data_IF_862570732349
#
_entry.id   IF_862570732349
#
_cell.length_a   1.000
_cell.length_b   1.000
_cell.length_c   1.000
_cell.angle_alpha   90.00
_cell.angle_beta   90.00
_cell.angle_gamma   90.00
#
_symmetry.space_group_name_H-M   'P 1'
#
loop_
_entity.id
_entity.type
_entity.pdbx_description
1 polymer ?
#
# COMPACT_ATOMS: atom_id res chain seq x y z
N UNK A 1 -3.24 11.41 9.60
CA UNK A 1 -4.48 11.89 10.17
C UNK A 1 -4.60 11.04 11.60
N UNK A 2 -5.27 11.70 12.37
CA UNK A 2 -5.31 11.04 13.45
C UNK A 2 -6.45 10.02 13.92
N UNK A 3 -5.89 9.23 14.98
CA UNK A 3 -6.52 7.86 15.56
C UNK A 3 -7.57 8.21 16.01
N UNK A 4 -8.98 6.84 15.69
CA UNK A 4 -10.33 7.29 15.60
C UNK A 4 -10.73 6.60 17.37
N UNK A 5 -9.33 6.32 17.99
CA UNK A 5 -9.86 6.52 19.94
C UNK A 5 -9.21 7.88 20.35
N UNK A 6 -9.01 8.71 19.59
CA UNK A 6 -8.91 10.56 20.02
C UNK A 6 -9.43 10.87 18.88
N UNK A 7 -10.70 10.49 18.52
CA UNK A 7 -11.82 11.43 17.92
C UNK A 7 -11.62 11.69 16.00
N UNK A 8 -10.31 10.90 15.73
CA UNK A 8 -9.93 11.00 14.23
C UNK A 8 -10.59 10.32 13.10
N UNK A 9 -10.18 10.42 11.87
CA UNK A 9 -10.57 9.66 11.18
C UNK A 9 -9.81 8.44 10.66
N UNK A 10 -8.59 7.99 11.11
CA UNK A 10 -7.62 6.70 11.26
C UNK A 10 -7.90 5.73 12.00
N UNK A 11 -8.98 4.74 11.46
CA UNK A 11 -9.38 3.60 11.69
C UNK A 11 -8.35 2.64 12.09
N UNK A 12 -6.59 2.57 11.88
CA UNK A 12 -5.72 1.86 11.41
C UNK A 12 -5.24 1.45 13.00
N UNK A 13 -5.50 -0.23 13.09
CA UNK A 13 -4.67 -0.67 13.88
C UNK A 13 -3.33 -1.41 13.63
N UNK A 14 -2.24 -0.99 14.11
CA UNK A 14 -0.88 -2.01 14.14
C UNK A 14 -1.07 -3.54 14.38
N UNK A 15 -0.64 -4.26 13.57
CA UNK A 15 -0.86 -5.80 13.76
C UNK A 15 -2.42 -6.43 13.25
N UNK A 16 -3.09 -5.54 12.44
CA UNK A 16 -4.21 -6.03 11.88
C UNK A 16 -3.93 -6.62 10.59
N UNK A 17 -4.71 -8.09 10.51
CA UNK A 17 -4.95 -8.86 9.35
C UNK A 17 -6.04 -8.34 8.47
N UNK A 18 -6.62 -8.79 7.07
CA UNK A 18 -7.52 -8.34 6.44
C UNK A 18 -8.61 -8.95 7.45
N UNK A 19 -9.02 -10.08 7.51
CA UNK A 19 -10.07 -10.66 8.24
C UNK A 19 -10.23 -11.21 9.52
N UNK A 20 -8.81 -11.40 10.12
CA UNK A 20 -8.74 -12.47 11.04
C UNK A 20 -8.34 -11.04 12.36
N UNK A 21 -9.70 -11.26 13.78
CA UNK A 21 -9.52 -9.98 14.56
C UNK A 21 -8.74 -11.18 15.27
N UNK A 22 -7.63 -10.18 16.16
CA UNK A 22 -6.51 -10.68 17.35
C UNK A 22 -7.44 -11.77 18.49
N UNK A 23 -6.73 -12.13 19.31
CA UNK A 23 -7.13 -13.10 20.13
C UNK A 23 -7.78 -12.52 21.42
N UNK A 24 -7.50 -11.25 22.04
CA UNK A 24 -7.51 -11.10 22.84
C UNK A 24 -8.53 -9.64 22.88
N UNK A 25 -10.01 -10.34 22.96
CA UNK A 25 -10.93 -9.41 22.95
C UNK A 25 -11.75 -8.93 21.56
N UNK A 26 -10.49 -9.57 20.28
CA UNK A 26 -10.57 -9.17 18.92
C UNK A 26 -10.07 -7.91 18.62
N UNK A 27 -8.83 -8.04 19.52
CA UNK A 27 -7.67 -6.96 19.44
C UNK A 27 -6.14 -7.65 19.05
N UNK A 28 -5.59 -7.12 18.07
CA UNK A 28 -5.77 -6.07 17.24
C UNK A 28 -6.94 -6.50 15.59
N UNK A 29 -7.98 -5.30 15.62
CA UNK A 29 -9.26 -5.10 15.06
C UNK A 29 -8.75 -5.49 13.14
N UNK A 30 -9.48 -6.36 12.60
CA UNK A 30 -8.76 -6.71 11.32
C UNK A 30 -9.29 -5.44 10.49
N UNK A 31 -8.54 -5.59 9.04
CA UNK A 31 -9.32 -4.01 8.41
C UNK A 31 -11.06 -4.44 7.65
N UNK A 32 -11.71 -5.30 8.08
CA UNK A 32 -12.65 -5.38 7.96
C UNK A 32 -13.35 -5.14 8.73
N UNK A 33 -13.03 -5.08 10.47
CA UNK A 33 -13.73 -4.80 11.64
C UNK A 33 -13.20 -3.44 11.38
N UNK A 34 -12.36 -2.94 10.82
CA UNK A 34 -12.34 -1.21 11.17
C UNK A 34 -13.24 -0.67 9.99
N UNK A 35 -13.37 -1.21 8.82
CA UNK A 35 -14.19 -0.69 7.69
C UNK A 35 -15.64 -0.59 8.49
N UNK A 36 -15.92 -1.77 8.90
CA UNK A 36 -17.26 -2.26 9.69
C UNK A 36 -17.22 -1.14 10.66
N UNK A 37 -16.41 -0.55 11.96
CA UNK A 37 -16.90 0.21 12.63
C UNK A 37 -16.58 1.62 11.77
N UNK A 38 -16.09 1.97 11.05
CA UNK A 38 -16.06 3.37 9.87
C UNK A 38 -17.70 3.43 10.15
N UNK A 39 -18.39 2.83 9.25
CA UNK A 39 -19.64 2.26 8.40
C UNK A 39 -20.43 2.44 9.91
N UNK A 40 -20.25 1.86 10.88
CA UNK A 40 -20.92 2.03 11.79
C UNK A 40 -20.93 3.38 12.53
N UNK A 41 -19.56 4.19 12.43
CA UNK A 41 -19.95 5.62 12.82
C UNK A 41 -20.59 6.65 12.04
N UNK A 42 -20.51 6.23 11.07
CA UNK A 42 -20.73 7.47 9.94
C UNK A 42 -22.67 6.77 9.48
N UNK A 43 -23.23 6.17 10.21
CA UNK A 43 -24.61 5.89 9.77
C UNK A 43 -25.00 5.44 8.64
N UNK A 44 -23.82 4.47 8.62
CA UNK A 44 -23.72 3.04 7.00
C UNK A 44 -23.63 4.24 5.63
N UNK A 45 -22.96 5.48 5.54
CA UNK A 45 -23.17 6.53 4.88
C UNK A 45 -21.14 6.55 4.66
N UNK A 46 -20.71 6.38 3.19
CA UNK A 46 -18.91 7.27 2.63
C UNK A 46 -19.77 8.62 1.88
N UNK A 47 -19.18 9.13 2.57
CA UNK A 47 -18.88 10.60 1.37
C UNK A 47 -18.25 10.28 0.27
N UNK A 48 -18.82 10.17 -0.77
CA UNK A 48 -18.58 10.29 -2.29
C UNK A 48 -17.01 11.55 -2.42
N UNK A 49 -17.26 12.50 -1.72
CA UNK A 49 -15.88 13.65 -2.14
C UNK A 49 -14.72 13.06 -1.35
N UNK A 50 -14.88 11.82 -0.28
CA UNK A 50 -13.90 11.44 0.75
C UNK A 50 -12.55 10.93 -0.06
N UNK A 51 -11.84 10.61 0.21
CA UNK A 51 -10.46 10.12 0.58
C UNK A 51 -10.36 8.84 1.10
N UNK A 52 -10.49 7.60 0.82
CA UNK A 52 -10.49 6.46 1.42
C UNK A 52 -9.41 5.47 1.31
N UNK A 53 -8.33 5.52 2.71
CA UNK A 53 -7.22 4.33 1.97
C UNK A 53 -7.60 3.21 2.73
N UNK A 54 -7.60 1.77 1.88
CA UNK A 54 -7.75 0.46 2.43
C UNK A 54 -6.06 0.04 2.56
N UNK A 55 -4.82 0.03 3.51
CA UNK A 55 -3.73 -0.42 3.69
C UNK A 55 -3.93 -1.54 4.69
N UNK A 56 -3.57 -2.60 4.33
CA UNK A 56 -3.11 -4.28 4.71
C UNK A 56 -2.31 -5.08 4.32
N UNK A 57 -2.45 -6.24 4.52
CA UNK A 57 -1.79 -7.52 3.68
C UNK A 57 -0.67 -7.62 4.39
N UNK A 58 0.55 -6.48 5.10
CA UNK A 58 1.70 -7.32 5.46
C UNK A 58 1.86 -8.21 6.38
N UNK A 59 0.52 -8.02 7.68
CA UNK A 59 0.69 -9.08 8.76
C UNK A 59 0.25 -10.36 7.98
N UNK A 60 -0.84 -11.06 7.27
CA UNK A 60 -1.02 -11.95 6.49
C UNK A 60 -0.03 -12.66 5.63
N UNK A 61 1.07 -11.34 5.26
CA UNK A 61 2.07 -12.04 4.26
C UNK A 61 3.01 -12.44 5.48
N UNK A 62 3.40 -12.41 6.60
CA UNK A 62 4.30 -12.87 7.62
C UNK A 62 3.74 -14.27 8.06
N UNK A 63 1.92 -14.05 8.08
CA UNK A 63 1.42 -15.14 8.85
C UNK A 63 1.65 -16.26 7.96
N UNK A 64 1.84 -16.24 6.26
CA UNK A 64 1.80 -17.41 5.75
C UNK A 64 2.94 -17.34 5.30
N UNK A 65 4.49 -16.81 5.91
CA UNK A 65 5.79 -17.08 5.58
C UNK A 65 5.33 -17.94 6.79
N UNK A 66 5.60 -17.77 7.94
CA UNK A 66 5.19 -18.68 9.31
C UNK A 66 4.60 -20.09 9.32
N UNK A 67 3.59 -20.00 8.29
CA UNK A 67 2.71 -21.41 7.96
C UNK A 67 3.64 -21.68 7.04
N UNK A 68 4.51 -21.18 5.96
CA UNK A 68 5.55 -22.26 5.47
C UNK A 68 6.59 -22.85 5.90
N UNK A 69 7.18 -21.88 6.71
CA UNK A 69 7.87 -22.36 7.58
C UNK A 69 7.72 -23.49 8.21
N UNK A 70 6.38 -23.19 8.60
CA UNK A 70 5.79 -24.67 9.95
C UNK A 70 5.40 -26.01 9.13
N UNK A 71 5.21 -25.70 7.56
CA UNK A 71 5.02 -26.72 6.91
C UNK A 71 5.28 -27.21 5.27
N UNK A 72 6.81 -26.96 4.84
CA UNK A 72 7.25 -26.57 3.74
C UNK A 72 6.61 -27.38 2.29
N UNK A 73 6.34 -28.95 3.15
CA UNK A 73 6.01 -29.30 1.93
C UNK A 73 4.19 -29.00 1.35
N UNK A 74 4.06 -28.06 1.82
CA UNK A 74 2.63 -27.19 1.44
C UNK A 74 3.00 -25.92 1.02
N UNK A 75 3.76 -25.25 0.87
CA UNK A 75 4.17 -23.92 0.58
C UNK A 75 3.20 -23.49 -0.74
N UNK A 76 3.42 -23.81 -1.25
CA UNK A 76 2.73 -23.42 -2.91
C UNK A 76 1.01 -23.11 -2.45
N UNK A 77 0.06 -24.19 -1.87
CA UNK A 77 -0.81 -24.12 -1.41
C UNK A 77 -1.66 -23.06 -0.17
N UNK A 78 -0.72 -22.90 0.66
CA UNK A 78 -0.18 -21.91 2.20
C UNK A 78 -0.31 -20.75 1.10
N UNK A 79 0.77 -20.11 0.36
CA UNK A 79 0.77 -18.87 -0.36
C UNK A 79 -0.52 -18.49 -1.26
N UNK A 80 -0.71 -20.04 -2.19
CA UNK A 80 -1.97 -19.56 -2.87
C UNK A 80 -3.18 -19.40 -2.28
N UNK A 81 -3.59 -19.81 -0.84
CA UNK A 81 -4.26 -19.10 0.26
C UNK A 81 -4.39 -18.44 0.53
N UNK A 82 -3.10 -17.68 0.99
CA UNK A 82 -2.98 -16.37 1.86
C UNK A 82 -3.50 -15.42 0.59
N UNK A 83 -2.82 -15.53 -0.97
CA UNK A 83 -2.79 -14.61 -1.52
C UNK A 83 -4.41 -14.56 -2.06
N UNK A 84 -5.36 -15.28 -2.41
CA UNK A 84 -6.78 -15.70 -2.79
C UNK A 84 -8.07 -14.81 -1.44
N UNK A 85 -7.51 -15.13 -0.09
CA UNK A 85 -7.75 -14.47 0.72
C UNK A 85 -7.56 -13.08 1.17
N UNK A 86 -6.50 -12.89 0.91
CA UNK A 86 -5.84 -11.06 1.16
C UNK A 86 -6.80 -10.61 0.12
N UNK A 87 -6.94 -10.94 -1.60
CA UNK A 87 -7.80 -10.41 -2.32
C UNK A 87 -8.81 -10.09 -2.27
N UNK A 88 -9.41 -11.25 -1.96
CA UNK A 88 -11.33 -11.50 -1.69
C UNK A 88 -11.21 -10.62 -0.29
N UNK A 89 -11.21 -10.46 0.35
CA UNK A 89 -10.90 -9.79 1.80
C UNK A 89 -10.71 -8.33 1.47
N UNK A 90 -10.17 -7.83 0.73
CA UNK A 90 -9.57 -6.48 0.33
C UNK A 90 -10.46 -6.20 -0.60
N UNK A 91 -11.30 -6.52 -1.38
CA UNK A 91 -12.42 -6.74 -2.19
C UNK A 91 -13.52 -6.38 -1.32
N UNK A 92 -14.15 -7.22 -0.71
CA UNK A 92 -14.97 -7.05 0.24
C UNK A 92 -14.88 -5.38 1.06
N UNK A 93 -13.70 -5.12 1.25
CA UNK A 93 -13.84 -4.02 1.82
C UNK A 93 -14.31 -2.82 1.21
N UNK A 94 -13.51 -2.59 0.10
CA UNK A 94 -13.90 -1.59 -1.29
C UNK A 94 -15.34 -1.83 -1.40
N UNK A 95 -16.16 -3.15 -2.12
CA UNK A 95 -17.33 -2.92 -1.92
C UNK A 95 -18.29 -2.03 -1.13
N UNK A 96 -18.08 -2.73 0.29
CA UNK A 96 -18.93 -2.34 1.25
C UNK A 96 -18.45 -1.15 1.15
N UNK A 97 -17.57 -0.27 1.43
CA UNK A 97 -17.34 1.06 0.90
C UNK A 97 -17.93 1.85 -0.59
N UNK A 98 -18.04 1.71 -1.69
CA UNK A 98 -18.68 1.74 -2.70
C UNK A 98 -20.07 1.72 -2.38
N UNK A 99 -20.76 0.80 -2.23
CA UNK A 99 -22.01 0.21 -1.95
C UNK A 99 -22.54 1.17 -0.78
N UNK A 100 -22.06 1.92 0.40
CA UNK A 100 -21.70 3.35 1.47
C UNK A 100 -21.82 4.47 0.40
N UNK A 101 -21.30 4.59 -0.81
CA UNK A 101 -20.98 5.56 -1.16
C UNK A 101 -19.62 6.38 -1.77
N UNK A 102 -18.93 5.65 -1.29
CA UNK A 102 -17.27 6.07 -1.74
C UNK A 102 -17.28 6.38 -3.00
N UNK A 103 -15.96 7.30 -3.52
CA UNK A 103 -16.06 6.87 -4.97
C UNK A 103 -14.58 7.28 -5.08
N UNK A 104 -13.78 7.47 -4.31
CA UNK A 104 -12.04 7.81 -4.47
C UNK A 104 -11.25 6.92 -3.21
N UNK A 105 -11.16 5.76 -3.79
CA UNK A 105 -10.27 4.51 -2.22
C UNK A 105 -9.05 4.23 -3.32
N UNK A 106 -7.98 4.17 -2.48
CA UNK A 106 -6.65 4.09 -2.57
C UNK A 106 -6.52 2.83 -1.94
N UNK A 107 -6.07 1.69 -2.81
CA UNK A 107 -6.02 0.23 -2.03
C UNK A 107 -4.09 -0.05 -2.21
N UNK A 108 -3.57 0.17 -1.04
CA UNK A 108 -2.13 -0.71 -0.96
C UNK A 108 -2.22 -1.83 -1.83
N UNK A 109 -1.39 -2.40 -2.65
CA UNK A 109 -0.51 -3.65 -2.79
C UNK A 109 0.09 -3.77 -0.93
N UNK A 110 0.41 -5.34 -0.80
CA UNK A 110 1.55 -5.85 -0.03
C UNK A 110 2.98 -4.97 -0.08
N UNK A 111 3.47 -4.44 1.03
CA UNK A 111 4.93 -4.17 0.79
C UNK A 111 5.84 -5.31 0.82
N UNK A 112 6.85 -5.18 0.03
CA UNK A 112 7.56 -6.47 0.09
C UNK A 112 8.10 -6.95 1.45
N UNK A 113 7.61 -8.00 1.31
CA UNK A 113 8.19 -8.09 2.43
C UNK A 113 9.63 -8.92 3.16
N UNK A 114 10.16 -9.21 1.70
CA UNK A 114 11.54 -9.79 1.60
C UNK A 114 12.53 -8.96 1.93
N UNK A 115 12.29 -7.58 2.14
CA UNK A 115 13.24 -7.17 2.05
C UNK A 115 13.46 -6.18 3.36
N UNK A 116 12.61 -6.63 4.29
CA UNK A 116 12.45 -5.82 5.61
C UNK A 116 13.58 -6.61 6.46
N UNK A 117 14.04 -5.89 7.44
CA UNK A 117 15.29 -6.29 8.08
C UNK A 117 15.01 -7.36 8.97
N UNK A 118 13.51 -7.73 9.48
CA UNK A 118 13.36 -8.58 9.94
C UNK A 118 13.25 -10.27 9.58
N UNK A 119 12.83 -10.01 7.97
CA UNK A 119 13.26 -11.38 7.31
C UNK A 119 14.66 -11.32 7.01
N UNK A 120 14.98 -10.50 6.77
CA UNK A 120 16.51 -10.48 6.10
C UNK A 120 17.30 -11.04 7.20
N UNK A 121 17.24 -10.59 8.69
CA UNK A 121 18.09 -11.80 10.07
C UNK A 121 17.51 -13.05 9.47
N UNK A 122 16.93 -13.49 8.94
CA UNK A 122 16.20 -15.08 8.87
C UNK A 122 17.13 -15.79 7.64
N UNK A 123 17.42 -15.12 7.17
CA UNK A 123 18.55 -15.54 5.60
C UNK A 123 17.71 -15.34 4.68
N UNK A 124 18.71 -15.60 3.28
CA UNK A 124 18.64 -15.53 2.18
C UNK A 124 17.50 -16.12 1.24
N UNK A 125 16.65 -17.06 1.97
CA UNK A 125 16.14 -18.21 1.34
C UNK A 125 14.60 -17.75 1.93
N UNK A 126 14.61 -17.25 3.63
CA UNK A 126 13.22 -16.28 4.07
C UNK A 126 12.93 -15.17 3.04
N UNK A 127 14.36 -14.50 2.56
CA UNK A 127 13.70 -13.06 1.71
C UNK A 127 13.25 -12.99 0.79
N UNK A 128 13.88 -14.34 0.27
CA UNK A 128 13.31 -14.58 -1.54
C UNK A 128 11.92 -14.86 -1.02
N UNK A 129 11.72 -16.19 -0.30
CA UNK A 129 10.26 -16.50 -0.22
C UNK A 129 9.20 -15.54 0.21
N UNK A 130 9.72 -14.69 1.26
CA UNK A 130 9.20 -13.26 1.46
C UNK A 130 8.29 -12.37 0.72
N UNK A 131 9.79 -12.09 -0.61
CA UNK A 131 9.66 -11.71 -1.55
C UNK A 131 8.02 -12.21 -2.65
N UNK A 132 8.43 -13.28 -2.63
CA UNK A 132 7.69 -14.22 -2.93
C UNK A 132 6.03 -14.25 -3.14
N UNK A 133 6.25 -14.30 -1.44
CA UNK A 133 4.60 -14.16 -1.03
C UNK A 133 3.99 -12.96 -1.45
N UNK A 134 4.38 -11.52 -0.70
CA UNK A 134 3.99 -10.43 -1.38
C UNK A 134 3.72 -10.35 -2.79
N UNK A 135 4.58 -10.27 -3.54
CA UNK A 135 4.41 -10.66 -4.96
C UNK A 135 2.87 -11.25 -5.23
N UNK A 136 3.14 -12.59 -4.96
CA UNK A 136 1.84 -13.39 -5.53
C UNK A 136 0.23 -12.88 -4.78
N UNK A 137 0.01 -12.13 -3.28
CA UNK A 137 -0.89 -11.34 -3.19
C UNK A 137 -1.19 -10.21 -3.89
N UNK A 138 0.05 -9.40 -3.92
CA UNK A 138 -0.49 -8.25 -5.37
C UNK A 138 -1.08 -8.44 -6.30
N UNK A 139 -0.29 -9.48 -7.06
CA UNK A 139 -0.90 -9.80 -8.18
C UNK A 139 -2.57 -10.28 -8.12
N UNK A 140 -2.65 -11.37 -7.58
CA UNK A 140 -4.33 -11.57 -6.90
C UNK A 140 -4.91 -9.97 -6.68
N UNK A 141 -4.65 -8.84 -6.03
CA UNK A 141 -5.03 -7.60 -5.57
C UNK A 141 -5.40 -7.02 -7.04
N UNK A 142 -4.03 -7.18 -7.91
CA UNK A 142 -4.45 -6.40 -8.87
C UNK A 142 -5.24 -7.35 -10.24
N UNK A 143 -5.70 -8.55 -9.63
CA UNK A 143 -6.64 -9.19 -10.70
C UNK A 143 -8.05 -8.72 -9.65
N UNK A 144 -8.00 -8.89 -8.73
CA UNK A 144 -9.03 -8.66 -8.31
C UNK A 144 -10.00 -7.16 -8.36
N UNK A 145 -8.92 -6.19 -8.80
CA UNK A 145 -9.17 -4.29 -8.74
C UNK A 145 -9.24 -4.65 -10.29
N UNK A 146 -9.23 -5.34 -11.05
CA UNK A 146 -8.86 -4.76 -12.52
C UNK A 146 -10.29 -4.12 -12.74
N UNK A 147 -10.63 -2.74 -13.73
CA UNK A 147 -11.69 -2.53 -14.35
C UNK A 147 -13.03 -1.80 -12.90
N UNK A 148 -12.26 -2.04 -11.55
CA UNK A 148 -13.18 -1.29 -10.49
C UNK A 148 -12.97 -0.13 -10.37
N UNK A 149 -14.15 0.59 -10.57
CA UNK A 149 -14.34 2.25 -10.84
C UNK A 149 -13.95 2.75 -9.43
N UNK A 150 -13.34 3.87 -9.68
CA UNK A 150 -13.22 4.87 -8.25
C UNK A 150 -11.72 4.12 -7.77
N UNK A 151 -11.64 3.00 -8.17
CA UNK A 151 -10.54 2.64 -7.45
C UNK A 151 -9.05 2.85 -7.77
N UNK A 152 -7.77 3.23 -7.01
CA UNK A 152 -6.59 2.93 -7.48
C UNK A 152 -5.85 2.42 -6.38
N UNK A 153 -4.76 1.62 -7.38
CA UNK A 153 -3.84 0.46 -7.06
C UNK A 153 -2.87 1.35 -6.48
N UNK A 154 -2.49 1.27 -5.12
CA UNK A 154 -0.40 2.27 -4.75
C UNK A 154 0.23 0.99 -5.21
N UNK A 155 1.33 1.47 -5.70
CA UNK A 155 1.99 0.32 -6.07
C UNK A 155 3.21 0.50 -4.43
N UNK A 156 3.10 0.15 -3.25
CA UNK A 156 4.13 0.07 -2.02
C UNK A 156 5.12 -1.32 -2.38
N UNK A 157 4.30 -2.18 -3.10
CA UNK A 157 5.76 -3.13 -3.21
C UNK A 157 6.85 -2.96 -4.18
N UNK A 158 6.48 -2.47 -5.45
CA UNK A 158 7.31 -1.66 -6.35
C UNK A 158 8.10 -0.41 -5.53
N UNK A 159 8.06 0.60 -4.73
CA UNK A 159 8.29 1.48 -4.22
C UNK A 159 8.81 1.27 -2.92
N UNK A 160 8.84 0.24 -2.08
CA UNK A 160 9.43 -0.41 -0.71
C UNK A 160 10.76 -1.09 -1.43
N UNK A 161 10.73 -2.24 -2.52
CA UNK A 161 12.06 -2.87 -3.84
C UNK A 161 12.62 -1.35 -4.20
N UNK A 162 12.11 -0.64 -4.16
CA UNK A 162 12.71 0.72 -4.80
C UNK A 162 14.19 1.31 -3.96
N UNK A 163 13.38 1.58 -2.88
CA UNK A 163 13.55 2.22 -1.65
C UNK A 163 14.94 1.48 -0.81
N UNK A 164 14.92 -0.02 -0.49
CA UNK A 164 15.65 -1.00 -0.53
C UNK A 164 17.25 -0.97 -1.54
N UNK A 165 16.73 -1.12 -2.87
CA UNK A 165 17.41 -1.54 -3.63
C UNK A 165 18.28 -0.17 -3.97
N UNK A 166 18.25 1.03 -4.00
CA UNK A 166 18.82 2.17 -4.08
C UNK A 166 18.44 3.55 -3.45
N UNK A 167 18.70 3.29 -2.05
CA UNK A 167 17.78 4.06 -1.10
C UNK A 167 18.65 5.84 -1.50
N UNK A 168 19.93 5.77 -2.00
CA UNK A 168 20.65 7.45 -2.31
C UNK A 168 19.51 7.85 -3.73
N UNK A 169 19.15 7.12 -4.15
CA UNK A 169 17.96 7.95 -5.09
C UNK A 169 16.85 8.39 -4.53
N UNK A 170 16.73 8.12 -3.57
CA UNK A 170 15.57 8.98 -2.93
C UNK A 170 15.71 10.03 -1.54
N UNK A 171 16.91 9.78 -1.38
CA UNK A 171 17.85 10.81 -0.53
C UNK A 171 18.22 10.40 0.73
N UNK A 172 17.91 8.64 0.69
CA UNK A 172 17.97 7.61 1.86
C UNK A 172 19.61 7.36 1.80
N UNK A 173 20.28 7.49 3.34
CA UNK A 173 21.84 6.52 3.34
C UNK A 173 21.39 5.16 3.78
N UNK A 174 20.51 4.41 3.92
CA UNK A 174 20.43 3.54 4.32
C UNK A 174 18.83 2.77 4.01
N UNK A 175 18.95 1.63 3.34
CA UNK A 175 17.67 1.48 3.02
C UNK A 175 17.24 -0.47 3.17
N UNK A 176 17.93 -0.86 4.45
CA UNK A 176 18.32 -1.94 4.85
C UNK A 176 18.12 -2.01 6.17
N UNK A 177 18.48 -1.46 7.05
CA UNK A 177 18.79 -1.26 8.61
C UNK A 177 18.13 -0.64 9.53
N UNK A 178 17.46 -1.87 10.45
CA UNK A 178 16.69 -1.12 11.44
C UNK A 178 16.98 -0.13 12.05
N UNK A 179 16.85 1.58 11.74
CA UNK A 179 17.21 2.87 12.66
C UNK A 179 17.64 3.12 14.14
N UNK A 180 15.76 2.46 14.51
CA UNK A 180 15.71 2.08 16.17
C UNK A 180 16.53 1.39 16.87
N UNK A 181 17.51 0.43 16.40
CA UNK A 181 18.43 -0.19 17.07
C UNK A 181 19.62 0.41 16.92
N UNK A 182 20.20 1.00 16.46
CA UNK A 182 21.14 1.98 15.73
C UNK A 182 21.39 3.15 16.74
N UNK A 183 22.09 3.64 18.09
CA UNK A 183 22.25 4.57 18.47
C UNK A 183 22.99 5.48 17.35
N UNK A 184 22.65 6.86 17.71
CA UNK A 184 22.43 7.78 16.82
C UNK A 184 22.12 8.05 15.58
N UNK A 185 21.19 7.16 15.01
CA UNK A 185 20.57 7.13 13.94
C UNK A 185 19.42 8.23 13.40
N UNK A 186 19.77 8.90 12.34
CA UNK A 186 18.55 9.55 11.97
C UNK A 186 17.52 9.26 10.84
N UNK A 187 16.10 8.96 12.33
CA UNK A 187 15.12 8.23 10.97
C UNK A 187 14.85 9.34 9.60
N UNK A 188 15.21 10.27 9.55
CA UNK A 188 14.78 11.01 8.69
C UNK A 188 15.62 10.13 7.31
N UNK A 189 16.80 9.56 7.04
CA UNK A 189 17.60 9.38 6.44
C UNK A 189 17.82 7.70 5.76
N UNK A 190 16.89 6.59 7.07
CA UNK A 190 16.97 5.79 6.86
C UNK A 190 15.41 5.38 6.37
N UNK A 191 15.12 4.02 5.39
CA UNK A 191 14.02 3.80 5.15
C UNK A 191 13.16 2.68 6.38
N UNK A 192 13.93 2.12 7.09
CA UNK A 192 13.32 1.28 8.00
C UNK A 192 13.59 1.75 9.27
N UNK A 193 12.63 1.60 10.14
CA UNK A 193 12.81 1.98 11.64
C UNK A 193 13.17 0.60 12.62
N UNK A 194 12.23 -0.07 12.64
CA UNK A 194 12.66 -1.44 13.06
C UNK A 194 12.62 -2.57 11.91
N UNK A 195 12.42 -3.61 12.17
CA UNK A 195 12.23 -5.20 11.49
C UNK A 195 11.19 -4.91 10.35
N UNK A 196 10.33 -4.09 10.25
CA UNK A 196 9.12 -3.96 9.74
C UNK A 196 8.86 -2.36 8.91
N UNK A 197 8.65 -1.78 10.08
CA UNK A 197 8.06 -0.17 9.86
C UNK A 197 8.72 0.77 9.50
N UNK A 198 8.33 1.24 8.24
CA UNK A 198 9.60 2.33 7.74
C UNK A 198 9.62 3.42 9.16
N UNK A 199 10.60 4.37 8.96
CA UNK A 199 10.80 5.50 9.63
C UNK A 199 10.06 6.42 8.96
N UNK A 200 10.51 8.08 9.75
CA UNK A 200 9.77 9.05 9.73
C UNK A 200 10.16 9.59 7.94
N UNK A 201 11.33 8.83 7.53
CA UNK A 201 11.73 9.55 6.06
C UNK A 201 10.92 8.36 5.36
N UNK A 202 11.17 7.36 5.23
CA UNK A 202 10.23 6.20 4.61
C UNK A 202 8.86 6.73 4.29
N UNK A 203 7.99 6.92 5.63
CA UNK A 203 6.35 7.13 5.93
C UNK A 203 6.25 8.61 4.53
N UNK A 204 7.50 9.64 4.76
CA UNK A 204 7.37 10.86 3.73
C UNK A 204 7.88 10.28 2.71
N UNK A 205 8.19 9.68 2.08
CA UNK A 205 8.30 9.31 0.57
C UNK A 205 7.27 8.05 0.18
N UNK A 206 6.78 7.24 0.85
CA UNK A 206 5.54 6.31 0.94
C UNK A 206 3.89 8.08 0.15
N UNK A 207 4.29 8.67 1.34
CA UNK A 207 2.98 9.82 1.61
C UNK A 207 3.41 10.23 -0.02
N UNK A 208 4.08 10.68 -0.41
CA UNK A 208 4.66 11.66 -1.53
C UNK A 208 4.19 10.53 -2.90
N UNK A 209 4.98 9.88 -2.87
CA UNK A 209 4.56 8.84 -4.00
C UNK A 209 2.76 8.40 -3.83
N UNK A 210 2.12 8.48 -3.01
CA UNK A 210 0.87 8.17 -2.72
C UNK A 210 -0.27 9.56 -3.04
N UNK A 211 0.34 10.38 -3.06
CA UNK A 211 0.05 11.75 -3.43
C UNK A 211 0.31 11.51 -5.09
N UNK A 212 1.50 11.47 -5.38
CA UNK A 212 1.25 11.74 -7.04
C UNK A 212 0.59 10.73 -7.59
N UNK A 213 0.13 9.72 -7.12
CA UNK A 213 -0.77 8.56 -7.70
C UNK A 213 -2.26 9.52 -7.76
N UNK A 214 -2.39 10.14 -6.84
CA UNK A 214 -4.23 10.34 -6.38
C UNK A 214 -4.56 11.71 -6.72
N UNK A 215 -3.10 12.75 -7.13
CA UNK A 215 -3.83 14.02 -7.90
C UNK A 215 -3.35 14.14 -9.06
N UNK A 216 -4.68 14.72 -9.77
CA UNK A 216 -4.73 14.34 -11.58
C UNK A 216 -3.18 15.53 -11.58
N UNK A 217 -2.07 15.07 -12.51
CA UNK A 217 -1.23 16.20 -12.78
C UNK A 217 -2.30 17.33 -13.48
N UNK A 218 -1.99 18.26 -13.31
CA UNK A 218 -2.85 19.20 -13.94
C UNK A 218 -2.18 19.08 -15.83
N UNK A 219 -2.47 19.18 -16.45
CA UNK A 219 -2.21 19.28 -17.62
C UNK A 219 -2.28 20.74 -18.57
N UNK A 220 -1.93 21.49 -17.97
CA UNK A 220 -2.43 22.77 -18.82
C UNK A 220 -1.20 23.28 -19.95
N UNK A 221 -0.10 22.77 -19.84
CA UNK A 221 1.13 22.37 -20.37
C UNK A 221 0.81 21.82 -21.59
N UNK A 222 0.00 20.78 -21.50
CA UNK A 222 -0.39 19.88 -22.70
C UNK A 222 -1.17 20.47 -23.73
N UNK A 223 -2.61 20.86 -23.03
CA UNK A 223 -3.07 22.14 -24.05
C UNK A 223 -2.72 22.88 -24.41
N UNK A 224 -1.57 23.86 -23.69
CA UNK A 224 -0.90 25.32 -24.43
C UNK A 224 -0.01 24.56 -25.42
N UNK A 225 0.46 24.04 -25.24
CA UNK A 225 1.94 23.07 -26.41
C UNK A 225 0.71 22.83 -27.74
N UNK A 226 -0.30 21.36 -27.56
CA UNK A 226 -1.25 21.58 -28.22
C UNK A 226 -1.67 22.56 -28.96
N UNK A 227 -2.32 23.62 -28.17
CA UNK A 227 -2.38 24.93 -28.96
C UNK A 227 -2.12 26.02 -30.14
N UNK A 228 -0.57 25.89 -29.23
CA UNK A 228 0.63 26.61 -29.71
C UNK A 228 0.91 26.19 -31.27
N UNK A 229 1.06 24.70 -31.12
CA UNK A 229 1.37 23.50 -32.09
C UNK A 229 -0.21 23.43 -33.56
N UNK A 230 -1.24 23.70 -32.76
CA UNK A 230 -2.44 23.92 -33.96
C UNK A 230 -1.89 25.39 -34.53
N UNK A 231 -1.59 26.43 -33.52
CA UNK A 231 -1.57 27.71 -34.15
C UNK A 231 -0.70 27.81 -35.54
N UNK A 232 0.41 27.10 -35.12
CA UNK A 232 1.70 27.52 -36.03
C UNK A 232 1.59 26.36 -37.11
N UNK A 233 0.87 25.09 -36.99
CA UNK A 233 0.06 24.52 -38.40
C UNK A 233 -0.48 25.27 -38.88
N UNK A 234 -1.82 25.93 -38.46
CA UNK A 234 -2.49 26.96 -39.31
C UNK A 234 -2.16 28.11 -39.87
N UNK A 235 -1.52 28.60 -39.17
CA UNK A 235 -0.27 29.77 -39.70
C UNK A 235 0.22 29.72 -41.13
N UNK A 236 1.09 28.09 -40.62
CA UNK A 236 2.12 27.85 -41.95
C UNK A 236 1.19 27.42 -43.40
N UNK A 237 0.04 26.92 -42.84
CA UNK A 237 -0.76 26.06 -44.38
C UNK A 237 -1.87 27.46 -44.46
N UNK A 238 -1.90 29.01 -43.88
CA UNK A 238 -1.97 29.91 -44.15
C UNK A 238 -0.99 30.99 -45.66
N UNK A 239 0.09 30.74 -44.99
CA UNK A 239 1.60 31.38 -45.62
C UNK A 239 1.59 30.78 -46.77
N UNK A 240 0.79 29.66 -47.13
CA UNK A 240 1.23 28.72 -48.41
C UNK A 240 0.47 28.73 -49.62
N UNK A 241 -0.92 29.15 -48.80
CA UNK A 241 -1.99 28.99 -49.88
C UNK A 241 -1.75 31.26 -50.55
#
# INVERSE_FOLDING_TARGET
>A
AAPVLGGGGNFAFGGARTSVDGPIGGFPYSLKSQASAYLSFTGGTASANGLYVVAGGGNDARDALEAVAADPGNAGSIIAAAAAAYAADTGAIVDSLQAAGAQHIVVWDVPNLGITPAVNAQGPTASVLGSFISATMTLALIDRMNGEAGVTLFDLWGLTTALANDPGAFGLVNGTDACGGIVGCDPSTYAFWDGIHPTSGGHALIAGAMLATVVPVPEPETYALMFVGLALVAWRVRRRA
#
